data_IF_358708810127
#
_entry.id   IF_358708810127
#
_cell.length_a   1.000
_cell.length_b   1.000
_cell.length_c   1.000
_cell.angle_alpha   90.00
_cell.angle_beta   90.00
_cell.angle_gamma   90.00
#
_symmetry.space_group_name_H-M   'P 1'
#
loop_
_entity.id
_entity.type
_entity.pdbx_description
1 polymer ?
#
# COMPACT_ATOMS: atom_id res chain seq x y z
N UNK A 1 -10.74 -2.76 8.07
CA UNK A 1 -10.02 -1.55 7.86
C UNK A 1 -8.77 -2.51 7.02
N UNK A 2 -8.58 -1.47 6.11
CA UNK A 2 -7.16 -1.89 5.02
C UNK A 2 -6.25 -1.21 5.79
N UNK A 3 -5.00 -1.61 5.50
CA UNK A 3 -3.88 -0.97 5.44
C UNK A 3 -2.94 -0.53 4.56
N UNK A 4 -2.19 0.77 4.02
CA UNK A 4 -1.12 0.86 3.22
C UNK A 4 -0.14 0.31 4.08
N UNK A 5 0.52 1.01 5.62
CA UNK A 5 1.15 1.23 6.08
C UNK A 5 1.05 1.28 7.34
N UNK A 6 2.02 0.63 8.43
CA UNK A 6 2.37 0.76 9.85
C UNK A 6 4.01 1.78 9.93
N UNK A 7 3.85 2.64 10.67
CA UNK A 7 4.61 3.79 11.10
C UNK A 7 5.56 2.93 12.34
N UNK A 8 6.83 2.85 11.50
CA UNK A 8 7.62 1.87 13.01
C UNK A 8 7.79 2.53 14.18
N UNK A 9 7.63 4.30 14.26
CA UNK A 9 8.50 4.96 15.30
C UNK A 9 7.09 5.19 16.21
N UNK A 10 6.32 4.42 15.93
CA UNK A 10 4.41 5.08 17.13
C UNK A 10 3.35 3.74 16.42
N UNK A 11 3.84 2.79 15.65
CA UNK A 11 2.95 2.06 15.22
C UNK A 11 1.62 2.77 15.21
N UNK A 12 1.43 4.03 14.53
CA UNK A 12 0.19 4.28 13.73
C UNK A 12 0.11 4.31 12.02
N UNK A 13 -1.20 3.30 12.06
CA UNK A 13 -1.87 2.60 10.97
C UNK A 13 -1.94 4.28 9.72
N UNK A 14 -1.71 3.96 8.68
CA UNK A 14 -2.22 4.87 7.60
C UNK A 14 -3.23 3.89 7.04
N UNK A 15 -4.62 4.10 6.66
CA UNK A 15 -5.25 3.43 5.80
C UNK A 15 -4.63 3.49 5.00
N UNK A 16 -5.26 2.38 3.90
CA UNK A 16 -5.26 2.29 1.93
C UNK A 16 -5.64 2.79 1.40
N UNK A 17 -7.22 3.86 1.91
CA UNK A 17 -7.70 4.39 1.38
C UNK A 17 -7.09 6.51 1.45
N UNK A 18 -6.47 6.89 2.64
CA UNK A 18 -5.78 7.98 2.49
C UNK A 18 -4.84 7.62 1.62
N UNK A 19 -4.02 6.76 2.00
CA UNK A 19 -3.14 6.37 1.13
C UNK A 19 -2.63 6.58 -0.31
N UNK A 20 -3.46 6.22 -0.89
CA UNK A 20 -3.94 6.34 -2.40
C UNK A 20 -4.42 7.68 -2.38
N UNK A 21 -5.18 7.94 -1.77
CA UNK A 21 -5.76 9.16 -2.07
C UNK A 21 -4.85 10.51 -1.84
N UNK A 22 -3.98 10.87 -0.61
CA UNK A 22 -3.03 11.27 -0.59
C UNK A 22 -1.74 11.54 -1.77
N UNK A 23 -1.40 10.05 -2.21
CA UNK A 23 -0.53 9.60 -3.41
C UNK A 23 -1.06 10.27 -4.57
N UNK A 24 -2.26 9.96 -4.98
CA UNK A 24 -3.09 10.39 -6.41
C UNK A 24 -3.11 12.07 -6.45
N UNK A 25 -3.22 12.72 -5.31
CA UNK A 25 -3.03 14.17 -5.02
C UNK A 25 -1.58 14.71 -5.31
N UNK A 26 -0.98 14.40 -4.80
CA UNK A 26 0.59 14.60 -5.25
C UNK A 26 1.33 14.35 -6.73
N UNK A 27 0.65 13.12 -6.83
CA UNK A 27 0.68 12.33 -8.23
C UNK A 27 0.15 13.35 -9.69
N UNK A 28 -0.69 13.84 -9.37
CA UNK A 28 -1.54 15.22 -10.12
C UNK A 28 -1.25 16.06 -10.13
N UNK A 29 -0.50 16.51 -8.83
CA UNK A 29 0.03 18.15 -8.72
C UNK A 29 1.69 17.75 -9.75
N UNK A 30 2.81 16.49 -9.44
CA UNK A 30 3.33 16.24 -10.94
C UNK A 30 3.35 16.41 -11.90
N UNK A 31 2.51 15.70 -12.37
CA UNK A 31 1.98 15.27 -13.41
C UNK A 31 1.50 16.63 -14.30
N UNK A 32 0.98 17.91 -13.63
CA UNK A 32 0.47 19.16 -14.04
C UNK A 32 1.77 19.90 -14.91
N UNK A 33 2.60 19.56 -14.81
CA UNK A 33 4.06 20.21 -15.41
C UNK A 33 3.65 19.71 -16.61
N UNK A 34 3.64 18.96 -17.21
CA UNK A 34 3.02 18.23 -18.34
C UNK A 34 2.06 18.21 -19.10
N UNK A 35 1.20 19.45 -17.92
CA UNK A 35 -0.34 18.88 -18.46
C UNK A 35 -0.98 17.75 -18.41
N UNK A 36 -0.85 16.81 -17.47
CA UNK A 36 -1.44 16.06 -17.34
C UNK A 36 -1.85 15.21 -15.96
N UNK A 37 -2.60 16.45 -15.56
CA UNK A 37 -3.14 16.17 -13.96
C UNK A 37 -4.25 14.99 -13.55
N UNK A 38 -4.93 14.54 -14.19
CA UNK A 38 -6.04 13.32 -14.20
C UNK A 38 -5.23 11.96 -14.50
N UNK A 39 -4.02 11.93 -15.49
CA UNK A 39 -3.43 10.55 -15.91
C UNK A 39 -2.62 10.94 -14.29
N UNK A 40 -1.74 11.53 -13.68
CA UNK A 40 -1.23 11.44 -12.11
C UNK A 40 -1.88 11.33 -11.18
N UNK A 41 -3.34 12.08 -10.99
CA UNK A 41 -4.26 11.24 -9.98
C UNK A 41 -4.67 9.64 -10.18
N UNK A 42 -4.60 9.24 -11.31
CA UNK A 42 -5.23 7.60 -11.72
C UNK A 42 -3.97 7.26 -11.41
N UNK A 43 -2.61 7.23 -11.75
CA UNK A 43 -1.63 6.39 -11.69
C UNK A 43 -1.28 6.20 -9.79
N UNK A 44 -1.80 7.17 -9.50
CA UNK A 44 -1.44 7.40 -7.64
C UNK A 44 -2.68 6.47 -7.19
N UNK A 45 -3.95 6.36 -8.13
CA UNK A 45 -4.84 5.84 -7.28
C UNK A 45 -4.77 4.47 -7.61
N UNK A 46 -4.07 3.90 -8.62
CA UNK A 46 -3.97 2.49 -9.03
C UNK A 46 -3.08 1.81 -8.79
N UNK A 47 -1.86 2.73 -8.34
CA UNK A 47 -0.41 2.35 -8.16
C UNK A 47 -0.35 0.88 -6.77
N UNK A 48 -1.27 1.11 -5.87
CA UNK A 48 -1.53 0.05 -5.38
C UNK A 48 -2.70 -0.70 -4.33
N UNK A 49 -3.63 -0.85 -5.92
CA UNK A 49 -4.88 -1.39 -5.34
C UNK A 49 -4.72 -2.61 -5.00
N UNK A 50 -3.83 -3.44 -5.51
CA UNK A 50 -3.63 -4.80 -4.85
C UNK A 50 -4.02 -5.32 -3.40
N UNK A 51 -3.53 -4.01 -2.72
CA UNK A 51 -3.25 -4.00 -1.27
C UNK A 51 -4.75 -4.11 -0.42
N UNK A 52 -5.51 -4.00 -1.67
CA UNK A 52 -7.19 -4.05 -1.05
C UNK A 52 -7.60 -5.85 -0.83
N UNK A 53 -6.40 -6.65 -1.44
CA UNK A 53 -6.75 -7.86 -1.56
C UNK A 53 -6.57 -8.14 -0.47
N UNK A 54 -7.57 -9.88 0.18
CA UNK A 54 -7.45 -10.22 1.74
C UNK A 54 -5.57 -11.05 2.05
N UNK A 55 -5.58 -11.37 1.06
CA UNK A 55 -3.76 -12.14 0.71
C UNK A 55 -3.04 -10.75 1.20
N UNK A 56 -3.16 -9.96 0.58
CA UNK A 56 -1.84 -9.10 0.97
C UNK A 56 -1.78 -8.06 2.44
N UNK A 57 -3.62 -8.19 2.91
CA UNK A 57 -3.68 -7.31 4.18
C UNK A 57 -3.05 -8.77 5.38
N UNK A 58 -3.05 -9.14 4.55
CA UNK A 58 -2.64 -10.86 5.97
C UNK A 58 -1.04 -10.56 5.97
N UNK A 59 -0.82 -10.36 5.03
CA UNK A 59 1.06 -9.95 4.69
C UNK A 59 1.16 -8.79 5.23
N UNK A 60 0.53 -7.65 5.08
CA UNK A 60 1.32 -6.37 5.91
C UNK A 60 0.65 -6.56 7.25
N UNK A 61 -0.07 -7.04 7.88
CA UNK A 61 -0.48 -7.21 9.26
C UNK A 61 1.08 -8.32 9.83
N UNK A 62 1.26 -8.99 9.05
CA UNK A 62 2.21 -10.49 9.59
C UNK A 62 3.82 -9.62 9.79
N UNK A 63 3.91 -8.69 8.51
CA UNK A 63 5.10 -8.26 8.71
C UNK A 63 5.21 -6.97 9.87
N UNK A 64 4.16 -6.37 10.15
CA UNK A 64 3.90 -5.21 10.81
C UNK A 64 4.52 -5.76 12.56
N UNK A 65 3.71 -6.80 12.74
CA UNK A 65 4.43 -7.12 14.04
C UNK A 65 2.54 -7.42 14.95
N UNK A 66 1.57 -6.57 14.10
CA UNK A 66 0.57 -6.60 14.83
C UNK A 66 -0.14 -7.98 14.59
N UNK A 67 0.06 -8.74 14.79
CA UNK A 67 -0.57 -9.85 15.08
C UNK A 67 0.68 -10.86 15.72
N UNK A 68 1.96 -10.64 16.18
CA UNK A 68 2.95 -11.02 16.96
C UNK A 68 3.83 -12.36 16.40
N UNK A 69 4.59 -12.65 16.83
CA UNK A 69 5.20 -13.76 16.17
C UNK A 69 5.58 -14.82 15.08
N UNK A 70 4.95 -15.28 15.45
CA UNK A 70 4.33 -16.72 14.37
C UNK A 70 3.91 -16.48 12.95
N UNK A 71 2.95 -15.08 13.08
CA UNK A 71 2.44 -14.23 11.73
C UNK A 71 3.60 -13.77 10.99
N UNK A 72 4.36 -13.07 12.08
CA UNK A 72 5.50 -12.84 11.43
C UNK A 72 6.22 -14.00 10.33
N UNK A 73 6.86 -14.52 11.49
CA UNK A 73 7.87 -15.95 10.23
C UNK A 73 6.70 -16.35 9.52
N UNK A 74 5.27 -16.24 9.23
CA UNK A 74 4.82 -16.92 7.93
C UNK A 74 4.92 -15.93 7.06
N UNK A 75 4.44 -14.50 7.34
CA UNK A 75 4.72 -13.33 5.93
C UNK A 75 5.73 -13.05 5.81
N UNK A 76 7.00 -13.28 6.33
CA UNK A 76 8.10 -13.65 5.66
C UNK A 76 8.82 -14.77 4.86
N UNK A 77 7.73 -15.63 4.72
CA UNK A 77 7.75 -16.58 3.64
C UNK A 77 7.15 -16.41 2.83
N UNK A 78 6.19 -15.42 3.30
CA UNK A 78 5.34 -14.78 1.50
C UNK A 78 6.08 -13.87 1.05
N UNK A 79 6.96 -13.39 1.08
CA UNK A 79 7.57 -12.48 1.04
C UNK A 79 8.44 -12.66 -0.42
N UNK A 80 8.45 -11.67 -1.21
CA UNK A 80 8.82 -12.26 -3.00
C UNK A 80 8.06 -12.94 -3.28
N UNK A 81 7.02 -13.94 -3.03
CA UNK A 81 5.86 -14.69 -3.52
C UNK A 81 4.61 -13.86 -3.84
N UNK A 82 4.22 -13.50 -3.03
CA UNK A 82 3.05 -11.85 -3.13
C UNK A 82 3.42 -11.63 -4.66
N UNK A 83 2.31 -11.64 -5.51
CA UNK A 83 2.44 -10.84 -6.68
C UNK A 83 2.38 -9.32 -6.40
N UNK A 84 3.31 -8.38 -6.65
CA UNK A 84 2.75 -7.12 -6.33
C UNK A 84 3.18 -6.41 -7.90
N UNK A 85 3.41 -7.07 -8.62
CA UNK A 85 3.50 -6.52 -10.07
C UNK A 85 2.10 -6.19 -11.27
N UNK A 86 1.62 -7.57 -10.79
CA UNK A 86 0.16 -7.60 -11.35
C UNK A 86 -0.96 -6.28 -11.14
N UNK A 87 -1.09 -5.79 -9.98
CA UNK A 87 -2.27 -5.14 -9.46
C UNK A 87 -1.37 -3.87 -8.72
N UNK A 88 -0.23 -3.23 -8.89
CA UNK A 88 0.22 -2.14 -8.62
C UNK A 88 0.95 -2.73 -7.16
N UNK A 89 2.13 -2.32 -6.69
CA UNK A 89 2.83 -2.15 -5.41
C UNK A 89 4.57 -1.79 -5.74
#
# INVERSE_FOLDING_TARGET
MTIAHVRKSDCTIQSLEDHLTETAALCGSFASVIGLPLCGRLIGLLHDIGKYSERFQNYIRGVTELLGEDAKAEAEKQQGTIDHATAGA
#
